data_IF_322951830294
#
_entry.id   IF_322951830294
#
_cell.length_a   1.000
_cell.length_b   1.000
_cell.length_c   1.000
_cell.angle_alpha   90.00
_cell.angle_beta   90.00
_cell.angle_gamma   90.00
#
_symmetry.space_group_name_H-M   'P 1'
#
loop_
_entity.id
_entity.type
_entity.pdbx_description
1 polymer ?
#
# COMPACT_ATOMS: atom_id res chain seq x y z
N UNK A 1 -8.07 3.93 21.67
CA UNK A 1 -8.82 4.07 20.51
C UNK A 1 -8.05 4.75 19.62
N UNK A 2 -8.61 3.97 18.44
CA UNK A 2 -7.70 4.30 17.47
C UNK A 2 -8.37 6.27 16.83
N UNK A 3 -7.26 6.42 16.53
CA UNK A 3 -7.43 8.35 16.01
C UNK A 3 -8.25 8.14 15.12
N UNK A 4 -9.03 8.72 15.30
CA UNK A 4 -10.02 9.39 13.80
C UNK A 4 -8.95 10.37 12.79
N UNK A 5 -8.61 9.83 11.88
CA UNK A 5 -8.13 10.78 10.89
C UNK A 5 -9.25 11.46 9.84
N UNK A 6 -9.01 12.68 10.12
CA UNK A 6 -9.64 13.48 8.78
C UNK A 6 -8.86 13.79 7.69
N UNK A 7 -9.49 12.71 6.57
CA UNK A 7 -8.42 12.73 5.40
C UNK A 7 -8.46 13.96 4.18
N UNK A 8 -9.60 14.56 4.61
CA UNK A 8 -9.48 16.54 4.20
C UNK A 8 -8.31 17.37 5.11
N UNK A 9 -8.01 16.99 6.06
CA UNK A 9 -7.06 17.65 6.48
C UNK A 9 -5.57 17.64 6.06
N UNK A 10 -4.89 18.47 6.37
CA UNK A 10 -3.66 18.83 5.56
C UNK A 10 -2.33 17.76 6.39
N UNK A 11 -2.43 17.52 7.78
CA UNK A 11 -1.85 16.29 7.63
C UNK A 11 -1.46 15.08 6.69
N UNK A 12 -3.25 14.19 6.63
CA UNK A 12 -3.25 13.46 5.99
C UNK A 12 -2.84 13.97 4.14
N UNK A 13 -3.27 15.08 4.00
CA UNK A 13 -2.97 15.25 2.38
C UNK A 13 -1.09 15.04 2.29
N UNK A 14 -0.47 15.82 3.23
CA UNK A 14 0.86 15.54 3.43
C UNK A 14 1.50 14.17 3.08
N UNK A 15 0.63 12.99 4.11
CA UNK A 15 1.08 11.59 4.02
C UNK A 15 0.75 10.69 3.28
N UNK A 16 -0.27 11.44 2.41
CA UNK A 16 -0.81 11.03 0.73
C UNK A 16 0.63 11.51 0.25
N UNK A 17 0.76 12.58 -0.25
CA UNK A 17 2.11 13.02 -0.50
C UNK A 17 3.01 11.85 -0.88
N UNK A 18 3.96 12.14 0.78
CA UNK A 18 4.84 11.05 0.55
C UNK A 18 4.38 9.74 0.40
N UNK A 19 3.36 9.20 0.59
CA UNK A 19 2.67 8.26 -0.08
C UNK A 19 2.97 7.56 -1.46
N UNK A 20 2.67 8.50 -2.36
CA UNK A 20 2.79 8.73 -3.62
C UNK A 20 4.20 9.07 -4.00
N UNK A 21 4.87 9.97 -3.47
CA UNK A 21 6.63 9.65 -3.42
C UNK A 21 7.07 8.04 -3.06
N UNK A 22 6.54 7.33 -2.35
CA UNK A 22 7.09 6.39 -1.97
C UNK A 22 6.70 5.12 -3.18
N UNK A 23 5.79 5.05 -3.38
CA UNK A 23 5.13 4.29 -4.17
C UNK A 23 5.67 4.55 -6.11
N UNK A 24 5.82 6.04 -6.15
CA UNK A 24 6.65 6.14 -7.36
C UNK A 24 8.09 5.82 -7.15
N UNK A 25 8.90 5.79 -6.24
CA UNK A 25 10.26 5.25 -5.50
C UNK A 25 10.33 3.52 -5.88
N UNK A 26 9.40 2.88 -5.46
CA UNK A 26 8.82 1.82 -5.99
C UNK A 26 8.74 1.11 -7.25
N UNK A 27 7.83 2.32 -8.32
CA UNK A 27 7.75 1.54 -9.50
C UNK A 27 9.35 1.68 -10.15
N UNK A 28 9.96 2.62 -9.91
CA UNK A 28 10.84 3.11 -10.32
C UNK A 28 12.16 2.25 -9.94
N UNK A 29 12.43 1.86 -8.98
CA UNK A 29 13.12 1.20 -8.28
C UNK A 29 13.18 -0.67 -8.96
N UNK A 30 12.12 -1.07 -9.35
CA UNK A 30 11.38 -2.22 -9.82
C UNK A 30 11.05 -2.37 -11.35
N UNK A 31 11.24 -1.00 -11.83
CA UNK A 31 10.31 -1.49 -13.38
C UNK A 31 8.79 -1.48 -13.20
N UNK A 32 8.50 -1.05 -11.91
CA UNK A 32 6.65 -1.37 -12.07
C UNK A 32 6.15 -0.39 -12.70
N UNK A 33 5.21 -0.44 -13.03
CA UNK A 33 4.00 0.70 -13.09
C UNK A 33 2.55 0.78 -12.71
N UNK A 34 1.93 1.73 -12.15
CA UNK A 34 0.48 1.70 -11.57
C UNK A 34 -0.38 0.95 -12.50
N UNK A 35 -1.44 0.82 -11.67
CA UNK A 35 -2.67 0.13 -12.32
C UNK A 35 -2.83 1.17 -13.16
N UNK A 36 -3.87 0.73 -14.93
CA UNK A 36 -4.59 1.30 -15.58
C UNK A 36 -5.81 2.20 -15.27
N UNK A 37 -6.41 1.38 -14.23
CA UNK A 37 -7.18 1.82 -13.64
C UNK A 37 -7.11 3.47 -12.60
N UNK A 38 -7.32 4.27 -12.41
CA UNK A 38 -7.04 5.15 -11.58
C UNK A 38 -7.27 5.31 -10.25
N UNK A 39 -8.57 4.86 -10.08
CA UNK A 39 -9.67 4.65 -9.04
C UNK A 39 -8.94 3.73 -7.74
N UNK A 40 -7.86 2.24 -8.49
CA UNK A 40 -7.53 1.51 -7.82
C UNK A 40 -6.42 2.15 -7.26
N UNK A 41 -5.75 3.20 -7.73
CA UNK A 41 -4.39 3.86 -7.08
C UNK A 41 -4.67 4.61 -6.31
N UNK A 42 -5.87 5.57 -6.50
CA UNK A 42 -5.99 6.27 -5.72
C UNK A 42 -6.57 5.57 -4.01
N UNK A 43 -7.39 4.62 -3.86
CA UNK A 43 -7.95 3.87 -2.90
C UNK A 43 -6.55 3.38 -2.32
N UNK A 44 -6.01 2.63 -3.18
CA UNK A 44 -4.97 1.71 -2.02
C UNK A 44 -3.83 3.28 -1.83
N UNK A 45 -3.70 3.85 -2.25
CA UNK A 45 -2.85 4.86 -1.84
C UNK A 45 -3.15 5.96 -0.80
N UNK A 46 -4.44 5.96 -0.84
CA UNK A 46 -5.16 6.69 0.55
C UNK A 46 -5.07 5.75 1.89
N UNK A 47 -5.12 4.22 1.53
CA UNK A 47 -5.39 3.40 2.30
C UNK A 47 -3.81 3.16 3.23
N UNK A 48 -2.95 2.91 2.38
CA UNK A 48 -1.37 3.60 2.78
C UNK A 48 -1.17 4.23 3.78
N UNK A 49 -1.35 5.64 3.24
CA UNK A 49 -1.48 6.93 3.76
C UNK A 49 -2.21 6.98 5.24
N UNK A 50 -3.31 6.29 5.36
CA UNK A 50 -4.22 6.09 6.83
C UNK A 50 -3.44 5.08 7.36
N UNK A 51 -2.99 3.87 6.78
CA UNK A 51 -2.24 2.77 7.68
C UNK A 51 -1.22 3.22 8.44
N UNK A 52 -0.39 4.49 7.61
CA UNK A 52 0.45 4.88 8.27
C UNK A 52 0.27 5.88 9.47
N UNK A 53 -0.40 6.72 9.40
CA UNK A 53 -1.11 7.49 10.33
C UNK A 53 -1.18 6.33 11.47
N UNK A 54 -2.69 5.43 11.30
CA UNK A 54 -2.80 4.67 12.60
C UNK A 54 -1.21 4.21 12.96
N UNK A 55 -0.73 3.77 12.40
CA UNK A 55 0.41 2.48 12.61
C UNK A 55 1.48 2.90 12.74
N UNK A 56 2.19 3.61 12.50
CA UNK A 56 3.06 4.08 11.95
C UNK A 56 4.00 3.26 11.03
N UNK A 57 3.27 3.27 10.34
CA UNK A 57 4.02 1.99 9.36
C UNK A 57 2.55 1.49 7.82
N UNK A 58 3.26 0.99 6.66
CA UNK A 58 2.53 1.59 5.62
C UNK A 58 1.84 -0.18 5.69
N UNK A 59 1.03 -0.78 6.09
CA UNK A 59 0.85 -1.77 6.27
C UNK A 59 -0.08 -1.99 4.90
N UNK A 60 -0.41 -3.13 4.33
CA UNK A 60 -1.25 -3.19 2.84
C UNK A 60 -2.61 -3.27 3.26
N UNK A 61 -3.28 -2.05 2.82
CA UNK A 61 -4.60 -1.51 2.97
C UNK A 61 -6.03 -2.82 3.19
N UNK A 62 -5.20 -3.99 1.72
CA UNK A 62 -5.92 -5.24 1.88
C UNK A 62 -6.26 -6.12 2.58
N UNK A 63 -5.74 -5.76 3.86
CA UNK A 63 -5.54 -6.67 4.90
C UNK A 63 -5.35 -6.16 6.00
N UNK A 64 -6.00 -7.32 6.95
CA UNK A 64 -6.25 -7.04 8.42
C UNK A 64 -5.19 -6.12 9.00
N UNK A 65 -5.15 -5.15 9.57
CA UNK A 65 -4.15 -4.85 11.21
C UNK A 65 -5.14 -5.37 12.20
N UNK A 66 -3.96 -5.96 13.05
CA UNK A 66 -4.65 -6.44 14.58
C UNK A 66 -3.89 -5.85 15.12
N UNK A 67 -3.95 -5.96 16.75
CA UNK A 67 -3.45 -5.93 17.93
C UNK A 67 -1.85 -6.79 18.04
N UNK A 68 -0.93 -6.19 18.63
CA UNK A 68 0.37 -7.46 18.71
C UNK A 68 0.41 -7.88 20.26
N UNK A 69 -0.40 -9.32 20.22
CA UNK A 69 -0.47 -9.88 21.55
C UNK A 69 0.64 -9.77 22.25
N UNK A 70 1.86 -9.29 21.59
CA UNK A 70 3.42 -9.30 22.24
C UNK A 70 3.47 -8.15 22.65
N UNK A 71 3.46 -6.94 22.29
CA UNK A 71 3.41 -5.75 22.26
C UNK A 71 2.26 -4.70 22.27
N UNK A 72 2.09 -4.91 23.67
CA UNK A 72 0.56 -4.22 24.45
C UNK A 72 0.73 -2.20 23.56
N UNK A 73 -0.20 -2.02 22.73
CA UNK A 73 -0.31 -0.59 22.17
C UNK A 73 0.02 -0.65 20.62
N UNK A 74 0.90 -1.54 20.30
CA UNK A 74 1.09 -1.91 18.81
C UNK A 74 0.09 -3.03 18.10
N UNK A 75 0.29 -2.61 16.99
CA UNK A 75 -0.32 -3.30 15.87
C UNK A 75 0.71 -4.05 14.91
N UNK A 76 0.23 -5.15 14.09
CA UNK A 76 0.28 -5.88 13.42
C UNK A 76 -0.49 -6.05 11.87
N UNK A 77 0.17 -6.41 10.51
CA UNK A 77 -0.34 -6.58 9.79
C UNK A 77 -0.86 -8.59 10.19
N UNK A 78 -2.14 -9.17 9.72
CA UNK A 78 -2.73 -10.37 10.22
C UNK A 78 -1.54 -11.26 9.33
N UNK A 79 -1.54 -10.68 7.97
CA UNK A 79 -0.19 -11.20 7.08
C UNK A 79 0.79 -11.32 7.00
N UNK A 80 1.59 -10.53 7.86
CA UNK A 80 2.99 -9.83 7.89
C UNK A 80 3.01 -8.90 6.99
N UNK A 81 2.24 -8.18 5.93
CA UNK A 81 1.86 -7.55 4.69
C UNK A 81 2.30 -6.14 5.32
N UNK A 82 3.51 -5.67 5.32
CA UNK A 82 3.80 -3.90 4.92
C UNK A 82 4.66 -3.98 3.74
N UNK A 83 4.04 -2.77 3.49
CA UNK A 83 4.27 -2.06 1.61
C UNK A 83 5.82 -1.63 1.73
N UNK A 84 6.69 -2.56 0.46
CA UNK A 84 6.24 -2.82 -0.37
C UNK A 84 6.55 -4.46 0.12
N UNK A 85 5.30 -5.29 -0.29
CA UNK A 85 5.61 -6.52 0.30
C UNK A 85 5.90 -7.77 -0.25
N UNK A 86 6.60 -8.54 1.10
CA UNK A 86 7.68 -10.11 0.08
C UNK A 86 7.10 -10.49 -0.88
N UNK A 87 5.94 -11.39 -0.17
CA UNK A 87 4.98 -12.15 -1.19
C UNK A 87 4.41 -11.14 -2.46
N UNK A 88 4.40 -10.08 -2.87
CA UNK A 88 4.12 -9.35 -3.47
C UNK A 88 5.30 -9.13 -4.90
N UNK A 89 6.61 -9.27 -3.87
CA UNK A 89 7.82 -9.01 -4.65
C UNK A 89 8.02 -10.45 -5.37
N UNK A 90 8.01 -11.62 -4.74
CA UNK A 90 8.70 -12.58 -5.32
C UNK A 90 7.69 -13.61 -5.46
N UNK A 91 6.45 -13.34 -5.64
CA UNK A 91 5.29 -14.48 -5.84
C UNK A 91 4.04 -13.45 -7.01
N UNK A 92 3.47 -12.85 -6.12
CA UNK A 92 2.49 -12.03 -6.76
C UNK A 92 2.83 -11.35 -8.57
N UNK A 93 3.53 -10.07 -8.00
CA UNK A 93 4.06 -9.57 -9.48
C UNK A 93 5.18 -10.31 -10.27
N UNK A 94 5.63 -11.56 -9.91
CA UNK A 94 5.85 -12.64 -10.97
C UNK A 94 5.03 -13.38 -11.74
N UNK A 95 4.37 -13.68 -11.07
CA UNK A 95 3.45 -14.65 -11.55
C UNK A 95 1.91 -14.23 -12.15
N UNK A 96 1.19 -12.83 -11.44
CA UNK A 96 0.28 -12.78 -11.90
C UNK A 96 0.23 -11.47 -12.38
N UNK A 97 1.18 -10.83 -13.13
CA UNK A 97 1.58 -9.29 -13.40
C UNK A 97 1.52 -8.25 -12.48
N UNK A 98 0.58 -8.31 -10.48
CA UNK A 98 0.22 -7.63 -10.18
C UNK A 98 0.05 -8.11 -8.76
N UNK A 99 0.67 -6.69 -7.90
CA UNK A 99 0.82 -7.13 -6.31
C UNK A 99 -0.93 -7.43 -6.36
N UNK A 100 -1.75 -8.23 -4.74
CA UNK A 100 -2.85 -8.25 -4.74
C UNK A 100 -3.97 -6.93 -4.44
N UNK A 101 -3.04 -6.08 -4.48
CA UNK A 101 -3.49 -4.89 -3.99
C UNK A 101 -3.53 -3.83 -5.38
N UNK A 102 -3.40 -4.73 -6.65
CA UNK A 102 -3.19 -3.44 -7.87
C UNK A 102 -2.39 -3.00 -7.89
N UNK A 103 -1.71 -1.77 -6.99
CA UNK A 103 -0.76 -0.79 -7.02
C UNK A 103 0.38 -0.97 -8.11
N UNK A 104 0.77 -1.81 -7.87
CA UNK A 104 2.10 -2.19 -8.65
C UNK A 104 1.89 -3.47 -9.31
N UNK A 105 2.31 -3.23 -10.37
CA UNK A 105 2.06 -4.14 -11.87
C UNK A 105 2.99 -4.13 -12.89
N UNK A 106 3.37 -5.20 -13.88
CA UNK A 106 4.45 -5.24 -14.78
C UNK A 106 3.58 -4.42 -15.81
N UNK A 107 4.47 -4.02 -16.85
CA UNK A 107 4.14 -3.38 -18.02
C UNK A 107 3.39 -3.99 -19.00
N UNK A 108 3.60 -5.26 -19.35
CA UNK A 108 3.00 -6.55 -19.99
C UNK A 108 1.46 -6.27 -19.09
N UNK A 109 1.50 -6.26 -17.50
CA UNK A 109 -0.04 -6.46 -17.35
C UNK A 109 -1.21 -5.19 -17.73
N UNK A 110 -0.33 -3.85 -17.56
CA UNK A 110 -0.71 -2.75 -17.94
C UNK A 110 -1.04 -2.48 -19.03
N UNK A 111 -0.55 -2.94 -19.85
CA UNK A 111 -0.27 -3.08 -21.43
C UNK A 111 -1.96 -4.10 -21.86
N UNK A 112 -2.19 -5.21 -21.15
CA UNK A 112 -3.01 -5.61 -21.31
C UNK A 112 -4.20 -5.77 -21.01
N UNK A 113 -4.16 -4.85 -19.80
CA UNK A 113 -5.50 -4.05 -19.44
C UNK A 113 -6.12 -2.64 -18.97
N UNK A 114 -5.59 -1.94 -20.41
CA UNK A 114 -5.56 -0.53 -20.32
C UNK A 114 -6.09 -0.40 -21.41
#
# INVERSE_FOLDING_TARGET
>A
MLKKIDMSSEEFLTELEKTKKFTDKICKQFGFEYHPIHDVNEGVTMGLARNKMLYDKRYCPCFMVIPDEKKEGKYKSADDRTCPCKPALEHEIPQEGKCHCGIFCTPEYVKANS
#
